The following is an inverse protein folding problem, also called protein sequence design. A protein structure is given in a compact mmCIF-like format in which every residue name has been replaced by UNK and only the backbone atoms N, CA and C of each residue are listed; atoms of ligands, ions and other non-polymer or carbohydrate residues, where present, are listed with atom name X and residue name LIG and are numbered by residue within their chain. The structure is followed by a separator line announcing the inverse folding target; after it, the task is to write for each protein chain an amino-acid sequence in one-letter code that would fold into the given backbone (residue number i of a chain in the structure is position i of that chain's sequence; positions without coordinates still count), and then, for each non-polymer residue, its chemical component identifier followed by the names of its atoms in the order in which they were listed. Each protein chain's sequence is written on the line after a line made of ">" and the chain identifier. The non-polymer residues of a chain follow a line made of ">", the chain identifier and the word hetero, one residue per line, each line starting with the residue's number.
data_IF_065323414955
#
_entry.id   IF_065323414955
#
_cell.length_a   1.000
_cell.length_b   1.000
_cell.length_c   1.000
_cell.angle_alpha   90.00
_cell.angle_beta   90.00
_cell.angle_gamma   90.00
#
_symmetry.space_group_name_H-M   'P 1'
#
loop_
_entity.id
_entity.type
_entity.pdbx_description
1 polymer ?
#
# COMPACT_ATOMS: atom_id res chain seq x y z
N UNK A 1 20.27 -6.54 39.60
CA UNK A 1 18.55 -6.33 39.76
C UNK A 1 18.46 -4.68 38.71
N UNK A 2 18.17 -5.16 37.54
CA UNK A 2 17.67 -4.10 36.43
C UNK A 2 16.59 -3.57 36.94
N UNK A 3 16.10 -2.47 37.11
CA UNK A 3 14.52 -1.61 37.04
C UNK A 3 14.30 -1.17 36.22
N UNK A 4 13.40 -2.42 35.41
CA UNK A 4 12.76 -1.95 34.43
C UNK A 4 11.95 -0.12 34.48
N UNK A 5 12.46 0.32 33.53
CA UNK A 5 11.60 2.46 33.32
C UNK A 5 10.54 2.02 32.86
N UNK A 6 9.61 2.36 33.37
CA UNK A 6 8.38 2.41 33.04
C UNK A 6 8.16 3.53 31.95
N UNK A 7 6.61 3.06 30.67
CA UNK A 7 6.41 4.10 29.59
C UNK A 7 6.15 5.24 30.04
N UNK A 8 5.72 5.44 31.43
CA UNK A 8 5.09 6.88 31.93
C UNK A 8 6.89 7.43 31.93
N UNK A 9 7.79 7.38 33.03
CA UNK A 9 8.66 7.71 33.30
C UNK A 9 9.83 7.98 31.72
N UNK A 10 9.31 6.99 30.52
CA UNK A 10 10.30 7.68 29.18
C UNK A 10 9.54 9.00 28.60
N UNK A 11 8.64 9.07 28.77
CA UNK A 11 7.91 10.26 28.38
C UNK A 11 8.12 11.40 28.93
N UNK A 12 7.95 11.52 30.38
CA UNK A 12 8.09 12.29 31.35
C UNK A 12 10.02 13.08 31.10
N UNK A 13 10.99 11.93 30.95
CA UNK A 13 12.39 12.30 30.24
C UNK A 13 12.26 12.97 29.06
N UNK A 14 11.82 13.09 28.14
CA UNK A 14 11.77 13.36 26.95
C UNK A 14 10.89 14.81 26.61
N UNK A 15 10.32 14.92 27.40
CA UNK A 15 9.33 16.31 27.18
C UNK A 15 10.66 17.23 28.25
N UNK A 16 11.24 16.74 29.56
CA UNK A 16 12.07 18.00 29.74
C UNK A 16 13.20 18.49 29.09
N UNK A 17 13.89 18.57 28.03
CA UNK A 17 14.74 18.87 26.93
C UNK A 17 14.53 19.37 26.22
N UNK A 18 12.80 19.63 25.75
CA UNK A 18 12.34 21.03 24.63
C UNK A 18 12.29 21.86 24.94
N UNK A 19 11.85 22.58 26.35
CA UNK A 19 11.22 23.53 26.66
C UNK A 19 12.21 25.03 27.02
N UNK A 20 13.97 24.06 27.33
CA UNK A 20 15.22 25.42 27.25
C UNK A 20 15.50 26.12 26.14
N UNK A 21 15.16 26.03 24.95
CA UNK A 21 15.59 26.56 23.84
C UNK A 21 14.89 27.52 23.12
N UNK A 22 14.00 28.39 23.68
CA UNK A 22 13.05 29.40 22.76
C UNK A 22 12.79 30.33 23.72
N UNK A 23 13.74 30.89 24.68
CA UNK A 23 13.71 32.10 25.07
C UNK A 23 14.69 33.15 25.28
N UNK A 24 15.19 33.48 23.78
CA UNK A 24 15.89 34.17 23.91
C UNK A 24 15.76 35.02 22.50
N UNK A 25 14.97 35.70 22.52
CA UNK A 25 14.37 36.49 21.53
C UNK A 25 13.07 37.51 21.36
N UNK A 26 13.57 38.24 22.17
CA UNK A 26 12.26 39.17 21.62
C UNK A 26 13.01 40.52 22.64
N UNK A 27 12.65 41.58 21.25
CA UNK A 27 13.60 42.90 21.80
C UNK A 27 13.74 43.43 20.44
N UNK A 28 12.64 44.70 20.27
CA UNK A 28 12.76 45.72 19.97
C UNK A 28 11.80 46.13 18.23
N UNK A 29 10.93 46.74 18.23
CA UNK A 29 9.87 47.39 17.36
C UNK A 29 10.71 48.55 16.98
N UNK A 30 10.40 49.62 16.21
CA UNK A 30 9.56 49.26 14.83
C UNK A 30 9.85 49.88 14.11
N UNK A 31 9.21 49.79 12.66
CA UNK A 31 8.81 50.48 11.34
C UNK A 31 8.24 50.34 10.59
N UNK A 32 6.94 50.50 10.36
CA UNK A 32 6.45 50.13 8.34
C UNK A 32 7.23 50.75 7.20
N UNK A 33 7.00 49.27 6.19
CA UNK A 33 6.90 49.78 4.94
C UNK A 33 6.28 48.53 4.25
N UNK A 34 4.85 48.57 3.61
CA UNK A 34 4.24 47.54 2.46
C UNK A 34 4.87 47.42 1.50
N UNK A 35 5.69 46.35 1.12
CA UNK A 35 5.63 45.92 -0.52
C UNK A 35 4.71 44.41 -0.55
N UNK A 36 3.63 43.93 -0.99
CA UNK A 36 3.46 42.54 -1.88
C UNK A 36 4.22 42.46 -2.60
N UNK A 37 5.56 40.94 -1.88
CA UNK A 37 5.51 40.28 -3.01
C UNK A 37 5.36 38.91 -2.71
N UNK A 38 4.97 39.05 -4.67
CA UNK A 38 3.95 37.94 -5.08
C UNK A 38 5.48 36.37 -4.37
N UNK A 39 4.96 35.39 -3.53
CA UNK A 39 5.31 34.24 -3.89
C UNK A 39 5.21 33.85 -5.35
N UNK A 40 6.27 33.60 -6.19
CA UNK A 40 6.39 33.27 -7.28
C UNK A 40 6.61 31.61 -6.75
N UNK A 41 5.76 30.78 -6.52
CA UNK A 41 5.32 29.57 -6.64
C UNK A 41 6.64 28.73 -7.50
N UNK A 42 7.65 28.47 -7.22
CA UNK A 42 8.76 27.53 -7.33
C UNK A 42 7.83 26.42 -8.22
N UNK A 43 7.64 26.17 -9.72
CA UNK A 43 7.39 25.44 -10.55
C UNK A 43 8.71 24.36 -10.82
N UNK A 44 8.46 23.34 -10.16
CA UNK A 44 9.33 22.30 -9.91
C UNK A 44 9.87 21.65 -11.49
N UNK A 45 11.16 22.12 -12.06
CA UNK A 45 10.82 21.95 -13.48
C UNK A 45 10.54 20.31 -14.23
N UNK A 46 9.42 20.45 -15.08
CA UNK A 46 8.90 19.15 -15.42
C UNK A 46 9.72 18.75 -15.87
N UNK A 47 10.38 17.06 -15.40
CA UNK A 47 11.33 16.25 -15.92
C UNK A 47 11.51 16.41 -17.65
N UNK A 48 11.94 17.28 -18.24
CA UNK A 48 11.82 16.58 -20.10
C UNK A 48 12.23 15.27 -19.91
N UNK A 49 11.71 14.61 -20.38
CA UNK A 49 12.01 12.65 -21.11
C UNK A 49 13.41 12.77 -21.42
N UNK A 50 14.11 12.42 -20.73
CA UNK A 50 15.42 12.69 -20.97
C UNK A 50 15.91 11.62 -21.77
N UNK A 51 16.52 12.08 -23.47
CA UNK A 51 16.69 11.55 -24.31
C UNK A 51 18.18 10.52 -23.84
N UNK A 52 19.03 11.03 -22.18
CA UNK A 52 20.19 10.13 -21.91
C UNK A 52 19.84 8.92 -21.58
N UNK A 53 18.87 8.38 -21.19
CA UNK A 53 18.35 7.10 -20.53
C UNK A 53 18.64 6.18 -21.53
N UNK A 54 20.07 5.45 -21.43
CA UNK A 54 20.12 3.93 -22.01
C UNK A 54 21.06 2.72 -21.03
N UNK A 55 20.12 1.92 -22.08
CA UNK A 55 20.64 0.60 -20.81
C UNK A 55 22.19 0.82 -20.71
N UNK A 56 22.22 -0.06 -19.49
CA UNK A 56 24.11 -0.26 -19.31
C UNK A 56 24.09 -1.62 -19.84
N UNK A 57 25.36 -1.48 -20.88
CA UNK A 57 26.06 -2.56 -20.97
C UNK A 57 26.74 -3.62 -20.53
N UNK A 58 27.46 -2.65 -19.59
CA UNK A 58 28.26 -3.17 -18.11
C UNK A 58 27.63 -4.15 -16.78
N UNK A 59 28.44 -4.69 -16.46
CA UNK A 59 27.58 -5.48 -15.03
C UNK A 59 26.71 -4.93 -14.37
N UNK A 60 25.47 -4.93 -13.60
CA UNK A 60 24.22 -4.11 -13.22
C UNK A 60 23.82 -5.34 -12.34
N UNK A 61 24.16 -4.94 -11.24
CA UNK A 61 23.46 -5.76 -9.99
C UNK A 61 21.95 -4.89 -9.57
N UNK A 62 21.46 -5.38 -9.53
CA UNK A 62 20.07 -4.71 -8.96
C UNK A 62 19.22 -5.74 -7.53
N UNK A 63 18.57 -5.37 -6.92
CA UNK A 63 17.76 -6.12 -6.06
C UNK A 63 16.47 -6.31 -5.97
N UNK A 64 15.93 -6.90 -5.63
CA UNK A 64 13.96 -6.78 -5.69
C UNK A 64 13.85 -7.31 -4.25
N UNK A 65 12.33 -7.05 -4.22
CA UNK A 65 11.54 -7.53 -3.05
C UNK A 65 9.88 -7.63 -2.97
N UNK A 66 9.72 -8.44 -2.72
CA UNK A 66 7.94 -9.03 -2.61
C UNK A 66 7.80 -10.43 -1.30
N UNK A 67 6.33 -9.93 -1.18
CA UNK A 67 5.93 -10.83 -0.38
C UNK A 67 4.91 -11.37 -0.81
N UNK A 68 4.71 -12.37 -0.30
CA UNK A 68 4.14 -14.10 -0.90
C UNK A 68 4.13 -15.23 -0.12
N UNK A 69 2.76 -16.60 -0.89
CA UNK A 69 3.55 -17.62 -0.06
C UNK A 69 4.55 -18.69 -0.95
N UNK A 70 4.73 -19.73 -0.91
CA UNK A 70 6.26 -20.58 -1.40
C UNK A 70 5.78 -20.62 -2.57
N UNK A 71 4.34 -21.24 -3.07
CA UNK A 71 4.50 -20.99 -4.68
C UNK A 71 4.58 -19.29 -5.34
N UNK A 72 4.06 -18.58 -4.85
CA UNK A 72 4.70 -17.38 -5.16
C UNK A 72 6.36 -17.09 -5.22
N UNK A 73 6.98 -17.33 -4.31
CA UNK A 73 8.21 -17.17 -3.87
C UNK A 73 8.96 -18.30 -5.04
N UNK A 74 8.35 -19.06 -5.36
CA UNK A 74 9.19 -20.29 -6.75
C UNK A 74 8.62 -19.37 -7.65
N UNK A 75 7.74 -18.89 -8.15
CA UNK A 75 7.05 -18.58 -9.48
C UNK A 75 8.23 -17.08 -9.76
N UNK A 76 8.40 -16.37 -8.85
CA UNK A 76 9.01 -15.16 -8.62
C UNK A 76 10.56 -15.61 -9.51
N UNK A 77 11.12 -16.75 -7.89
CA UNK A 77 12.60 -17.07 -8.60
C UNK A 77 12.69 -17.68 -9.77
N UNK A 78 11.79 -18.48 -10.32
CA UNK A 78 12.15 -19.37 -11.94
C UNK A 78 11.82 -17.91 -12.55
N UNK A 79 11.28 -16.86 -12.55
CA UNK A 79 11.57 -15.94 -13.39
C UNK A 79 12.77 -14.54 -13.51
N UNK A 80 13.18 -15.08 -12.27
CA UNK A 80 14.62 -14.10 -12.26
C UNK A 80 15.52 -15.02 -13.03
N UNK A 81 15.54 -16.33 -12.58
CA UNK A 81 16.34 -16.89 -13.02
C UNK A 81 16.04 -17.11 -15.07
N UNK A 82 15.05 -17.22 -15.37
CA UNK A 82 14.65 -17.03 -16.64
C UNK A 82 15.31 -16.02 -17.19
N UNK A 83 15.04 -14.80 -16.81
CA UNK A 83 15.46 -12.84 -16.80
C UNK A 83 17.23 -12.73 -17.20
N UNK A 84 18.09 -13.44 -16.08
CA UNK A 84 19.28 -13.75 -15.67
C UNK A 84 20.24 -14.47 -16.78
N UNK A 85 19.12 -15.43 -17.31
CA UNK A 85 19.69 -16.37 -18.33
C UNK A 85 19.81 -15.16 -19.85
N UNK A 86 18.92 -14.55 -20.23
CA UNK A 86 18.48 -13.56 -21.26
C UNK A 86 19.52 -12.85 -20.79
N UNK A 87 19.60 -12.13 -19.73
CA UNK A 87 20.29 -10.66 -19.52
C UNK A 87 21.53 -11.14 -19.04
N UNK A 88 23.04 -11.71 -19.17
CA UNK A 88 24.23 -12.10 -18.48
C UNK A 88 24.75 -11.28 -18.04
N UNK A 89 24.91 -10.09 -18.32
CA UNK A 89 25.42 -8.72 -17.38
C UNK A 89 24.62 -7.95 -16.37
N UNK A 90 23.02 -8.82 -16.27
CA UNK A 90 22.55 -8.15 -14.99
C UNK A 90 22.59 -9.48 -14.26
N UNK A 91 22.75 -8.96 -12.36
CA UNK A 91 22.57 -10.15 -11.46
C UNK A 91 21.44 -9.42 -10.40
N UNK A 92 20.44 -10.34 -10.03
CA UNK A 92 19.02 -9.61 -9.58
C UNK A 92 19.32 -10.46 -8.00
N UNK A 93 19.19 -10.00 -7.05
CA UNK A 93 19.19 -10.19 -5.75
C UNK A 93 17.43 -10.23 -4.84
N UNK A 94 17.43 -11.39 -4.75
CA UNK A 94 16.07 -11.16 -3.91
C UNK A 94 15.90 -11.10 -2.67
N UNK A 95 14.84 -10.23 -1.88
CA UNK A 95 14.51 -10.14 -0.93
C UNK A 95 13.14 -10.21 -0.67
N UNK A 96 12.15 -11.73 0.03
CA UNK A 96 11.21 -12.33 -0.09
C UNK A 96 11.09 -12.32 1.47
N UNK A 97 9.37 -12.62 1.58
CA UNK A 97 8.91 -13.20 2.96
C UNK A 97 7.31 -12.95 3.17
N UNK A 98 6.80 -13.48 4.34
CA UNK A 98 5.80 -13.41 3.81
C UNK A 98 5.01 -12.28 4.39
N UNK A 99 3.45 -12.36 4.09
CA UNK A 99 2.71 -10.79 4.12
C UNK A 99 2.90 -10.53 5.52
N UNK A 100 2.93 -11.37 7.00
CA UNK A 100 2.68 -11.05 7.92
C UNK A 100 3.96 -9.78 7.95
N UNK A 101 3.83 -8.58 8.87
CA UNK A 101 5.29 -7.70 9.37
C UNK A 101 5.63 -7.29 7.97
N UNK A 102 5.39 -7.36 7.10
CA UNK A 102 6.06 -6.90 5.50
C UNK A 102 5.94 -5.78 5.28
N UNK A 103 4.40 -4.47 5.51
CA UNK A 103 4.69 -3.52 5.53
C UNK A 103 5.59 -2.88 6.11
N UNK A 104 5.65 -2.87 7.69
CA UNK A 104 6.53 -2.00 8.63
C UNK A 104 7.75 -2.84 8.44
N UNK A 105 8.46 -3.59 8.20
CA UNK A 105 9.62 -4.14 7.34
C UNK A 105 9.90 -3.05 5.90
N UNK A 106 8.92 -3.05 5.46
CA UNK A 106 9.04 -2.20 4.21
C UNK A 106 9.46 -0.59 4.30
N UNK A 107 8.28 -0.13 5.13
CA UNK A 107 8.29 1.39 5.73
C UNK A 107 9.60 1.37 6.20
N UNK A 108 10.02 1.06 6.77
CA UNK A 108 11.42 1.06 7.81
C UNK A 108 12.49 0.70 6.64
N UNK A 109 12.68 0.65 5.78
CA UNK A 109 13.38 0.19 4.57
C UNK A 109 13.41 1.33 3.68
N UNK A 110 12.60 2.17 3.33
CA UNK A 110 11.92 3.07 2.90
C UNK A 110 12.67 4.52 3.89
N UNK A 111 12.21 4.90 4.75
CA UNK A 111 12.91 5.82 5.72
C UNK A 111 14.41 5.80 6.11
N UNK A 112 14.87 4.42 6.16
CA UNK A 112 16.75 4.74 6.47
C UNK A 112 17.45 4.00 4.51
N UNK A 113 16.36 4.36 4.06
CA UNK A 113 17.12 4.47 1.97
C UNK A 113 17.93 3.43 1.95
N UNK A 114 17.38 2.40 2.22
CA UNK A 114 17.81 0.83 1.92
C UNK A 114 17.09 0.08 1.36
N UNK A 115 15.77 0.77 0.79
CA UNK A 115 14.33 -0.52 0.41
C UNK A 115 15.41 -0.91 -1.38
N UNK A 116 15.00 -2.25 -1.84
CA UNK A 116 15.37 -2.57 -2.84
C UNK A 116 15.23 -1.74 -4.04
N UNK A 117 16.00 -2.04 -5.21
CA UNK A 117 16.01 -1.34 -6.45
C UNK A 117 14.10 -1.08 -7.27
N UNK A 118 13.62 -2.42 -6.97
CA UNK A 118 12.42 -2.96 -7.16
C UNK A 118 11.64 -3.47 -6.08
N UNK A 119 10.44 -2.78 -5.94
CA UNK A 119 9.70 -3.40 -4.81
C UNK A 119 8.04 -3.39 -4.99
N UNK A 120 7.82 -4.78 -4.48
CA UNK A 120 6.57 -5.14 -5.07
C UNK A 120 5.76 -4.01 -3.51
N UNK A 121 5.05 -3.05 -3.90
CA UNK A 121 4.04 -2.30 -2.87
C UNK A 121 2.63 -2.54 -3.13
N UNK A 122 1.72 -2.27 -2.07
CA UNK A 122 0.62 -2.83 -2.14
C UNK A 122 -0.13 -1.33 -2.38
N UNK A 123 -1.06 -1.23 -3.23
CA UNK A 123 -1.67 0.34 -3.54
C UNK A 123 -1.96 1.14 -2.75
N UNK A 124 -2.25 0.84 -1.34
CA UNK A 124 -2.57 1.87 -0.21
C UNK A 124 -1.26 1.90 0.72
N UNK A 125 -0.52 1.52 0.59
CA UNK A 125 0.74 1.85 1.08
C UNK A 125 1.46 2.91 -0.24
N UNK A 126 1.25 2.65 -1.23
CA UNK A 126 1.94 3.87 -2.34
C UNK A 126 1.69 5.32 -1.72
N UNK A 127 0.87 5.60 -1.27
CA UNK A 127 0.25 6.84 -0.83
C UNK A 127 1.20 7.49 0.29
N UNK A 128 1.59 6.88 1.41
CA UNK A 128 2.53 6.67 2.61
C UNK A 128 3.60 6.62 2.39
N UNK A 129 4.05 5.91 1.27
CA UNK A 129 5.34 6.13 0.78
C UNK A 129 5.90 7.12 -0.30
N UNK A 130 4.90 7.63 -1.17
CA UNK A 130 4.64 8.49 -1.82
C UNK A 130 4.21 9.52 -1.96
N UNK A 131 3.36 10.41 -1.33
CA UNK A 131 1.98 11.33 -1.24
C UNK A 131 2.68 12.49 -2.47
N UNK A 132 3.72 12.60 -2.41
CA UNK A 132 4.16 13.85 -3.54
C UNK A 132 4.52 13.21 -4.90
N UNK A 133 4.40 11.98 -5.28
CA UNK A 133 4.72 11.08 -6.40
C UNK A 133 6.38 11.21 -6.56
N UNK A 134 7.27 11.65 -5.85
CA UNK A 134 8.36 11.58 -5.68
C UNK A 134 9.18 10.71 -5.69
N UNK A 135 9.09 9.23 -4.47
CA UNK A 135 9.66 8.53 -4.13
C UNK A 135 10.28 7.04 -5.01
N UNK A 136 9.13 7.11 -6.16
CA UNK A 136 9.69 6.03 -6.98
C UNK A 136 10.04 7.24 -8.64
N UNK A 137 10.28 6.32 -9.25
CA UNK A 137 10.69 6.40 -10.81
C UNK A 137 9.02 6.70 -11.25
N UNK A 138 9.04 7.53 -12.21
CA UNK A 138 7.93 8.36 -12.97
C UNK A 138 7.84 7.54 -14.12
N UNK A 139 7.25 6.15 -14.36
CA UNK A 139 7.25 5.19 -15.16
C UNK A 139 6.96 5.75 -16.77
N UNK A 140 5.57 7.28 -16.79
CA UNK A 140 5.58 7.75 -17.75
C UNK A 140 6.93 8.19 -18.27
N UNK A 141 7.83 8.66 -17.67
CA UNK A 141 8.70 8.80 -18.79
C UNK A 141 10.31 7.80 -19.19
N UNK A 142 9.30 6.35 -19.02
CA UNK A 142 10.27 5.47 -18.88
C UNK A 142 9.53 4.72 -20.41
N UNK A 143 8.66 5.30 -21.25
CA UNK A 143 7.97 4.69 -22.42
C UNK A 143 8.63 4.20 -23.43
N UNK A 144 9.97 4.51 -23.65
CA UNK A 144 10.92 4.19 -24.79
C UNK A 144 11.46 2.88 -23.91
N UNK A 145 11.03 1.84 -22.66
CA UNK A 145 11.99 1.11 -22.15
C UNK A 145 10.39 0.34 -22.28
N UNK A 146 9.39 0.70 -21.23
CA UNK A 146 8.10 -0.10 -21.02
C UNK A 146 6.79 0.58 -21.34
N UNK A 147 6.10 -0.81 -22.48
CA UNK A 147 4.96 -0.02 -23.13
C UNK A 147 3.87 -0.19 -21.89
N UNK A 148 3.36 0.45 -21.39
CA UNK A 148 2.32 0.81 -19.94
C UNK A 148 1.00 0.66 -20.71
N UNK A 149 0.72 0.65 -22.15
CA UNK A 149 -0.29 0.07 -22.90
C UNK A 149 -0.94 -1.26 -22.45
N UNK A 150 0.02 -2.36 -21.98
CA UNK A 150 -0.15 -3.76 -22.06
C UNK A 150 -0.54 -3.71 -21.15
N UNK A 151 -1.39 -3.08 -19.40
CA UNK A 151 -1.72 -2.89 -18.83
C UNK A 151 -3.23 -2.48 -18.99
N UNK A 152 -4.33 -2.96 -18.03
CA UNK A 152 -5.64 -2.37 -17.71
C UNK A 152 -5.88 -1.04 -17.56
N UNK A 153 -6.32 -0.02 -17.52
CA UNK A 153 -5.93 1.51 -17.39
C UNK A 153 -6.46 1.31 -16.19
N UNK A 154 -7.77 0.78 -15.46
CA UNK A 154 -8.18 0.67 -14.37
C UNK A 154 -7.52 0.52 -13.47
N UNK A 155 -6.49 -0.63 -13.66
CA UNK A 155 -5.82 -1.42 -12.79
C UNK A 155 -4.13 -0.05 -12.81
N UNK A 156 -4.15 0.58 -13.70
CA UNK A 156 -3.23 1.52 -13.76
C UNK A 156 -3.61 2.91 -13.17
N UNK A 157 -4.76 3.01 -13.17
CA UNK A 157 -5.25 4.17 -11.67
C UNK A 157 -4.67 3.62 -10.42
N UNK A 158 -5.20 2.64 -10.02
CA UNK A 158 -4.63 2.27 -8.86
C UNK A 158 -3.10 2.51 -8.47
N UNK A 159 -2.21 2.95 -9.70
CA UNK A 159 -0.78 2.90 -9.66
C UNK A 159 -0.15 4.52 -9.62
N UNK A 160 -1.19 5.41 -9.79
CA UNK A 160 -0.57 6.88 -10.08
C UNK A 160 -1.33 7.98 -8.85
N UNK A 161 -0.18 8.13 -8.61
CA UNK A 161 -0.29 9.07 -7.54
C UNK A 161 0.62 10.67 -7.52
N UNK A 162 -0.18 11.78 -7.47
CA UNK A 162 0.69 13.06 -7.75
C UNK A 162 1.13 13.48 -8.97
N UNK A 163 0.17 12.84 -9.74
CA UNK A 163 0.49 13.05 -11.76
C UNK A 163 1.98 12.00 -11.97
N UNK A 164 2.32 10.89 -11.59
CA UNK A 164 2.93 10.14 -11.94
C UNK A 164 2.53 9.14 -11.59
N UNK A 165 2.87 8.03 -12.87
CA UNK A 165 2.73 6.23 -12.63
C UNK A 165 3.78 6.06 -12.03
N UNK A 166 3.73 5.95 -10.72
CA UNK A 166 4.41 5.10 -10.02
C UNK A 166 4.91 3.80 -9.50
N UNK A 167 4.08 2.48 -10.21
CA UNK A 167 4.44 1.13 -10.78
C UNK A 167 3.56 0.72 -11.62
N UNK A 168 3.86 -0.34 -11.73
CA UNK A 168 2.51 -1.02 -12.79
C UNK A 168 2.28 -2.50 -11.61
N UNK A 169 1.10 -2.16 -11.90
CA UNK A 169 0.01 -3.89 -11.27
C UNK A 169 0.56 -4.57 -11.87
N UNK A 170 1.05 -6.04 -10.40
CA UNK A 170 1.49 -7.04 -10.86
C UNK A 170 0.63 -8.38 -10.54
N UNK A 171 -0.63 -7.76 -9.56
CA UNK A 171 -1.83 -8.54 -9.11
C UNK A 171 -2.96 -7.72 -8.27
N UNK A 172 -3.93 -8.22 -9.15
CA UNK A 172 -5.16 -7.85 -8.68
C UNK A 172 -5.95 -8.51 -7.40
N UNK A 173 -6.26 -7.81 -6.23
CA UNK A 173 -7.45 -9.07 -4.94
C UNK A 173 -8.22 -8.12 -5.13
N UNK A 174 -9.15 -9.00 -4.86
CA UNK A 174 -10.64 -8.48 -4.40
C UNK A 174 -11.05 -9.15 -2.99
N UNK A 175 -11.95 -8.02 -2.33
CA UNK A 175 -12.88 -8.85 -1.32
C UNK A 175 -14.36 -9.21 -1.91
N UNK A 176 -14.09 -10.74 -1.90
CA UNK A 176 -15.44 -11.30 -2.05
C UNK A 176 -15.77 -12.36 -1.45
N UNK A 177 -17.31 -12.47 -1.13
CA UNK A 177 -17.92 -13.62 -0.64
C UNK A 177 -18.12 -14.88 -1.47
N UNK A 178 -17.24 -16.14 -0.49
CA UNK A 178 -18.17 -17.57 -0.60
C UNK A 178 -18.69 -17.62 -0.15
N UNK A 179 -19.67 -18.73 -0.72
CA UNK A 179 -20.74 -18.88 -0.32
C UNK A 179 -20.73 -21.02 -0.29
N UNK A 180 -20.64 -21.31 1.43
CA UNK A 180 -20.85 -22.51 0.88
C UNK A 180 -22.50 -23.49 0.59
N UNK A 181 -22.40 -23.65 -0.57
CA UNK A 181 -23.93 -24.06 -0.54
C UNK A 181 -24.23 -25.38 -0.29
N UNK A 182 -23.49 -25.76 0.00
CA UNK A 182 -23.78 -27.50 0.53
C UNK A 182 -23.83 -27.40 2.18
N UNK A 183 -23.46 -26.38 2.83
CA UNK A 183 -23.98 -25.73 3.80
C UNK A 183 -25.34 -24.94 3.92
N UNK A 184 -25.17 -23.93 3.05
CA UNK A 184 -27.17 -23.49 2.92
C UNK A 184 -27.58 -24.03 2.47
N UNK A 185 -27.67 -25.41 1.41
CA UNK A 185 -28.66 -26.31 1.03
C UNK A 185 -29.11 -27.01 2.39
N UNK A 186 -28.03 -27.53 3.30
CA UNK A 186 -28.47 -27.99 4.54
C UNK A 186 -29.45 -27.43 5.39
N UNK A 187 -28.98 -26.29 5.51
CA UNK A 187 -30.45 -24.95 5.91
C UNK A 187 -31.72 -24.96 5.35
N UNK A 188 -31.35 -25.37 4.38
CA UNK A 188 -32.62 -25.25 3.30
C UNK A 188 -32.98 -23.90 2.32
N UNK A 189 -31.69 -23.33 2.36
CA UNK A 189 -31.31 -22.40 1.43
C UNK A 189 -31.02 -22.60 0.32
N UNK A 190 -31.28 -22.34 -0.94
CA UNK A 190 -30.89 -22.72 -2.37
C UNK A 190 -30.70 -21.94 -3.13
N UNK A 191 -30.25 -20.55 -2.97
CA UNK A 191 -29.93 -19.61 -3.40
C UNK A 191 -28.96 -19.00 -2.60
N UNK A 192 -27.66 -18.01 -3.13
CA UNK A 192 -27.13 -17.15 -2.20
C UNK A 192 -27.60 -15.81 -1.95
N UNK A 193 -27.46 -15.41 0.11
CA UNK A 193 -28.20 -13.79 -0.14
C UNK A 193 -27.89 -13.27 -1.27
N UNK A 194 -28.88 -12.27 -1.75
CA UNK A 194 -28.96 -11.04 -2.41
C UNK A 194 -29.02 -9.99 -1.40
N UNK A 195 -30.10 -9.59 -0.11
CA UNK A 195 -29.75 -8.40 0.64
C UNK A 195 -29.54 -8.96 1.97
N UNK A 196 -29.26 -8.16 2.92
CA UNK A 196 -28.76 -7.98 4.03
C UNK A 196 -29.97 -9.01 5.24
N UNK A 197 -30.89 -8.55 4.24
CA UNK A 197 -32.87 -8.78 5.45
C UNK A 197 -32.56 -10.91 4.74
N UNK A 198 -32.24 -10.80 3.64
CA UNK A 198 -31.97 -12.42 3.32
C UNK A 198 -30.92 -13.45 3.79
N UNK A 199 -29.61 -12.48 4.09
CA UNK A 199 -28.73 -12.68 5.01
C UNK A 199 -29.18 -13.15 6.67
N UNK A 200 -30.05 -12.16 6.94
CA UNK A 200 -30.62 -12.36 8.50
C UNK A 200 -31.37 -14.03 8.14
N UNK A 201 -32.27 -13.54 7.23
CA UNK A 201 -33.12 -14.86 7.20
C UNK A 201 -32.52 -16.33 7.19
N UNK A 202 -31.15 -15.95 6.49
CA UNK A 202 -30.57 -17.26 6.13
C UNK A 202 -29.92 -17.46 7.95
N UNK A 203 -29.64 -16.44 8.52
CA UNK A 203 -28.85 -16.89 10.57
C UNK A 203 -29.76 -17.17 10.86
N UNK A 204 -31.02 -16.88 10.73
CA UNK A 204 -32.59 -17.93 11.52
C UNK A 204 -32.56 -19.21 10.97
N UNK A 205 -32.86 -19.38 9.74
CA UNK A 205 -32.91 -21.21 9.21
C UNK A 205 -31.16 -21.52 9.71
N UNK A 206 -30.41 -21.37 9.79
CA UNK A 206 -29.15 -21.97 10.32
C UNK A 206 -28.86 -22.70 11.88
N UNK A 207 -29.66 -21.63 12.37
CA UNK A 207 -30.09 -21.61 13.89
C UNK A 207 -30.65 -22.76 14.14
N UNK A 208 -32.38 -22.93 12.88
CA UNK A 208 -32.97 -23.65 13.30
C UNK A 208 -32.84 -24.79 12.93
N UNK A 209 -31.86 -25.08 11.88
CA UNK A 209 -31.52 -26.27 11.07
C UNK A 209 -30.67 -26.83 11.59
N UNK A 210 -29.53 -26.05 11.44
CA UNK A 210 -27.91 -26.96 12.38
C UNK A 210 -27.26 -26.86 13.42
N UNK A 211 -28.23 -25.64 14.21
CA UNK A 211 -27.87 -25.41 15.44
C UNK A 211 -27.02 -24.65 15.90
N UNK A 212 -26.46 -23.98 16.83
CA UNK A 212 -25.60 -23.10 17.42
C UNK A 212 -23.82 -22.73 16.63
N UNK A 213 -23.69 -23.93 16.31
CA UNK A 213 -22.12 -24.36 15.44
C UNK A 213 -22.10 -23.90 14.10
N UNK A 214 -23.05 -23.40 13.48
CA UNK A 214 -22.82 -23.16 12.10
C UNK A 214 -24.20 -21.35 12.28
N UNK A 215 -22.99 -20.82 11.39
CA UNK A 215 -23.19 -19.60 10.93
C UNK A 215 -23.53 -19.02 9.06
N UNK A 216 -23.85 -18.66 8.87
CA UNK A 216 -24.07 -18.15 7.26
C UNK A 216 -22.76 -17.26 6.74
N UNK A 217 -22.29 -16.79 7.73
CA UNK A 217 -20.81 -15.80 7.42
C UNK A 217 -20.45 -15.82 8.53
N UNK A 218 -18.90 -16.02 8.55
CA UNK A 218 -17.88 -15.27 9.09
C UNK A 218 -16.90 -14.21 8.13
N UNK A 219 -16.98 -13.22 9.50
CA UNK A 219 -16.07 -11.79 9.31
C UNK A 219 -15.14 -11.49 9.89
N UNK A 220 -13.81 -11.34 9.99
CA UNK A 220 -12.72 -10.72 10.13
C UNK A 220 -13.82 -9.68 10.90
N UNK A 221 -12.85 -8.80 12.51
CA UNK A 221 -13.34 -7.40 12.59
C UNK A 221 -13.27 -6.37 11.43
N UNK A 222 -12.02 -6.14 10.68
CA UNK A 222 -11.78 -5.60 9.37
C UNK A 222 -12.77 -5.38 8.29
N UNK A 223 -13.27 -6.69 7.91
CA UNK A 223 -14.29 -6.98 6.68
C UNK A 223 -15.92 -6.57 7.66
N UNK A 224 -15.94 -6.10 8.70
CA UNK A 224 -17.06 -6.51 9.49
C UNK A 224 -17.49 -4.98 9.47
N UNK A 225 -16.36 -3.90 9.33
CA UNK A 225 -15.98 -2.68 9.39
C UNK A 225 -16.40 -2.00 7.45
N UNK A 226 -15.84 -2.93 6.84
CA UNK A 226 -15.67 -2.74 5.71
C UNK A 226 -16.83 -2.75 5.38
N UNK A 227 -18.17 -4.17 5.04
CA UNK A 227 -19.44 -4.40 5.02
C UNK A 227 -20.28 -3.18 5.55
N UNK A 228 -20.08 -3.05 6.72
CA UNK A 228 -21.00 -1.75 7.28
C UNK A 228 -20.68 -0.65 6.78
N UNK A 229 -19.88 -0.04 6.59
CA UNK A 229 -19.35 1.24 5.51
C UNK A 229 -20.23 1.25 4.16
N UNK A 230 -19.48 0.06 3.32
CA UNK A 230 -20.67 -0.10 1.74
C UNK A 230 -22.03 -0.24 2.33
N UNK A 231 -22.68 -0.52 3.53
CA UNK A 231 -24.07 -0.84 3.81
C UNK A 231 -24.53 0.64 3.95
N UNK A 232 -23.97 1.51 4.44
CA UNK A 232 -24.40 2.44 4.89
C UNK A 232 -24.15 3.63 3.97
N UNK A 233 -23.19 3.58 2.68
CA UNK A 233 -22.55 4.47 1.70
C UNK A 233 -24.01 3.80 0.87
N UNK A 234 -24.24 2.62 0.63
CA UNK A 234 -24.91 1.95 0.11
C UNK A 234 -26.35 2.70 -0.22
N UNK A 235 -26.80 2.90 1.04
CA UNK A 235 -28.07 3.15 1.66
C UNK A 235 -28.56 4.69 2.21
N UNK A 236 -27.41 5.32 2.76
CA UNK A 236 -27.57 6.75 2.80
C UNK A 236 -26.51 7.94 2.17
N UNK A 237 -25.48 7.11 1.71
CA UNK A 237 -24.71 8.05 0.23
C UNK A 237 -25.30 8.43 -0.48
N UNK A 238 -25.50 9.52 -1.08
CA UNK A 238 -25.73 10.88 -2.05
C UNK A 238 -24.91 10.48 -3.26
N UNK A 239 -25.54 9.98 -4.26
CA UNK A 239 -24.70 10.04 -5.82
C UNK A 239 -24.03 11.50 -5.81
#
# INVERSE_FOLDING_TARGET
>A
MSKAISRRNFLMATGAVGAAGLLAACGSKPAASSTASSAAASQAPAASADESLALSDGPVNLSISWWGGDSRHAAYQSALEAFQAEHSNITVEPTFAAWSGWEEKMAAAFIAGNAQDVCQVNWNWLYNYSADGSKFVDLNTTSKFIDLTQWDSAAMDACYVANSQQCVPVSMTGRIFYWNMTTFNKAGITEVPKSLDDLMAAGKAFQEKLGNDYYPMHLGAYDRMILMVFYLESKYGKD
#
